data_IF_167546825781
#
_entry.id   IF_167546825781
#
_cell.length_a   1.000
_cell.length_b   1.000
_cell.length_c   1.000
_cell.angle_alpha   90.00
_cell.angle_beta   90.00
_cell.angle_gamma   90.00
#
_symmetry.space_group_name_H-M   'P 1'
#
loop_
_entity.id
_entity.type
_entity.pdbx_description
1 polymer ?
#
# COMPACT_ATOMS: atom_id res chain seq x y z
N UNK A 1 -4.88 -19.80 -7.01
CA UNK A 1 -5.04 -19.09 -5.52
C UNK A 1 -3.95 -17.96 -6.02
N UNK A 2 -3.93 -16.45 -5.39
CA UNK A 2 -2.86 -15.63 -5.57
C UNK A 2 -2.51 -15.69 -4.80
N UNK A 3 -1.06 -16.12 -4.80
CA UNK A 3 -0.23 -15.80 -3.72
C UNK A 3 0.44 -14.09 -3.48
N UNK A 4 -0.21 -13.94 -2.75
CA UNK A 4 -0.16 -12.47 -2.17
C UNK A 4 1.71 -12.07 -1.59
N UNK A 5 2.43 -12.86 -1.36
CA UNK A 5 3.91 -13.28 -1.17
C UNK A 5 4.41 -12.97 -2.37
N UNK A 6 4.66 -13.55 -3.53
CA UNK A 6 4.64 -13.63 -4.85
C UNK A 6 4.42 -12.23 -5.62
N UNK A 7 2.98 -11.43 -5.09
CA UNK A 7 2.46 -10.06 -5.53
C UNK A 7 3.61 -9.10 -5.11
N UNK A 8 3.93 -9.08 -3.86
CA UNK A 8 4.91 -8.83 -3.00
C UNK A 8 6.29 -8.16 -3.39
N UNK A 9 6.55 -9.26 -4.32
CA UNK A 9 8.23 -9.84 -4.72
C UNK A 9 7.89 -8.99 -5.64
N UNK A 10 6.89 -9.25 -6.70
CA UNK A 10 6.81 -8.53 -7.98
C UNK A 10 6.48 -6.96 -8.05
N UNK A 11 6.51 -6.63 -6.88
CA UNK A 11 6.76 -4.95 -6.44
C UNK A 11 8.03 -4.88 -5.60
N UNK A 12 8.89 -5.25 -5.63
CA UNK A 12 10.56 -5.51 -4.98
C UNK A 12 10.29 -5.29 -3.57
N UNK A 13 9.00 -5.89 -3.00
CA UNK A 13 8.95 -5.97 -1.50
C UNK A 13 9.22 -7.34 -1.21
N UNK A 14 9.60 -7.57 0.04
CA UNK A 14 10.18 -8.61 0.51
C UNK A 14 8.84 -9.34 1.22
N UNK A 15 8.14 -8.67 1.85
CA UNK A 15 6.73 -8.58 2.55
C UNK A 15 5.56 -7.15 2.42
N UNK A 16 4.96 -7.44 3.18
CA UNK A 16 3.49 -6.66 2.95
C UNK A 16 3.90 -5.14 3.80
N UNK A 17 4.99 -5.10 4.56
CA UNK A 17 5.42 -4.46 5.40
C UNK A 17 6.50 -3.35 4.64
N UNK A 18 6.92 -3.92 3.91
CA UNK A 18 8.28 -3.15 2.78
C UNK A 18 7.08 -2.65 1.58
N UNK A 19 6.03 -3.58 1.33
CA UNK A 19 4.86 -3.09 -0.06
C UNK A 19 4.43 -2.08 0.82
N UNK A 20 3.87 -1.82 1.96
CA UNK A 20 3.03 -0.60 2.31
C UNK A 20 4.28 0.43 2.51
N UNK A 21 5.38 0.30 2.74
CA UNK A 21 6.19 1.50 2.85
C UNK A 21 6.71 2.19 1.44
N UNK A 22 6.64 1.28 0.32
CA UNK A 22 7.00 2.02 -0.96
C UNK A 22 5.80 2.34 -1.50
N UNK A 23 4.22 1.87 -0.92
CA UNK A 23 3.35 2.46 -1.35
C UNK A 23 3.28 4.20 -0.32
N UNK A 24 3.78 4.30 0.65
CA UNK A 24 3.73 5.56 1.82
C UNK A 24 4.77 6.72 0.96
N UNK A 25 6.26 5.98 0.05
CA UNK A 25 6.47 6.49 0.00
C UNK A 25 6.95 7.14 -1.45
N UNK A 26 6.19 6.30 -2.45
CA UNK A 26 5.77 6.62 -3.66
C UNK A 26 4.12 7.56 -4.18
N UNK A 27 3.31 7.81 -2.65
CA UNK A 27 2.58 8.80 -2.61
C UNK A 27 3.12 10.19 -1.71
N UNK A 28 4.15 9.93 -1.36
CA UNK A 28 4.60 10.90 0.10
C UNK A 28 3.37 11.01 1.31
N UNK A 29 3.19 10.06 1.25
CA UNK A 29 2.21 9.96 2.84
C UNK A 29 3.46 9.31 4.01
N UNK A 30 2.66 9.55 5.40
CA UNK A 30 3.39 8.47 6.31
C UNK A 30 3.06 7.23 6.26
N UNK A 31 4.62 6.52 6.66
CA UNK A 31 4.28 5.11 6.76
C UNK A 31 2.86 4.43 7.57
N UNK A 32 2.36 5.58 8.77
CA UNK A 32 1.18 5.36 9.65
C UNK A 32 0.21 5.63 9.43
N UNK A 33 -0.28 6.37 8.34
CA UNK A 33 -1.08 6.23 7.80
C UNK A 33 -1.70 5.41 7.00
N UNK A 34 -0.83 4.91 5.91
CA UNK A 34 -0.73 3.83 4.82
C UNK A 34 -0.77 2.63 5.49
N UNK A 35 -0.30 2.22 6.82
CA UNK A 35 -0.45 1.30 7.98
C UNK A 35 -2.13 1.05 8.45
N UNK A 36 -3.04 2.33 8.47
CA UNK A 36 -4.02 2.43 9.19
C UNK A 36 -4.86 2.01 8.44
N UNK A 37 -4.84 2.97 6.95
CA UNK A 37 -5.82 2.15 5.71
C UNK A 37 -5.37 1.15 5.17
N UNK A 38 -4.87 0.24 5.50
CA UNK A 38 -4.16 -1.01 5.15
C UNK A 38 -5.23 -1.73 5.79
N UNK A 39 -4.87 -1.80 7.11
CA UNK A 39 -5.81 -2.13 8.52
C UNK A 39 -7.21 -2.52 8.38
N UNK A 40 -8.00 -1.25 7.60
CA UNK A 40 -8.91 -1.32 7.75
C UNK A 40 -8.95 -1.98 6.68
N UNK A 41 -8.97 -1.94 5.57
CA UNK A 41 -9.61 -2.68 3.98
C UNK A 41 -8.93 -3.88 4.23
N UNK A 42 -7.45 -4.79 4.67
CA UNK A 42 -7.20 -6.17 4.62
C UNK A 42 -6.25 -6.30 3.54
N UNK A 43 -5.51 -6.98 3.42
CA UNK A 43 -4.64 -7.50 2.75
C UNK A 43 -5.36 -8.22 1.38
N UNK A 44 -6.34 -8.34 0.88
CA UNK A 44 -6.82 -8.01 -0.12
C UNK A 44 -7.28 -7.24 -1.07
N UNK A 45 -7.05 -6.09 -0.49
CA UNK A 45 -7.35 -4.35 -1.17
C UNK A 45 -5.80 -3.88 -1.45
N UNK A 46 -4.52 -4.34 -0.80
CA UNK A 46 -3.44 -3.76 -0.88
C UNK A 46 -2.89 -3.49 -2.34
N UNK A 47 -3.41 -4.01 -2.98
CA UNK A 47 -3.42 -3.92 -4.89
C UNK A 47 -4.25 -2.97 -5.20
N UNK A 48 -5.08 -2.42 -4.68
CA UNK A 48 -6.56 -2.37 -5.34
C UNK A 48 -7.09 -0.90 -4.78
N UNK A 49 -7.80 -1.17 -3.68
CA UNK A 49 -8.88 0.07 -2.88
C UNK A 49 -7.26 0.68 -2.07
N UNK A 50 -6.47 -0.01 -1.75
CA UNK A 50 -5.12 0.87 -1.08
C UNK A 50 -4.63 1.84 -1.81
N UNK A 51 -4.17 0.90 -2.81
CA UNK A 51 -3.57 2.21 -4.08
C UNK A 51 -4.30 3.38 -4.37
N UNK A 52 -5.74 3.24 -4.41
CA UNK A 52 -6.82 3.95 -4.89
C UNK A 52 -6.39 5.57 -3.67
N UNK A 53 -7.44 4.62 -2.56
CA UNK A 53 -6.88 5.96 -1.17
C UNK A 53 -5.82 6.62 -1.13
N UNK A 54 -4.82 5.76 -1.67
CA UNK A 54 -2.97 6.73 -1.34
C UNK A 54 -3.16 7.73 -2.28
N UNK A 55 -3.89 7.15 -3.28
CA UNK A 55 -3.11 8.41 -4.60
C UNK A 55 -4.55 9.17 -4.38
N UNK A 56 -5.31 9.45 -3.79
CA UNK A 56 -6.30 10.47 -3.36
C UNK A 56 -5.65 11.19 -2.27
N UNK A 57 -5.38 10.73 -1.51
CA UNK A 57 -4.12 11.50 -0.64
C UNK A 57 -3.49 12.34 -1.18
N UNK A 58 -2.67 11.74 -1.69
CA UNK A 58 -1.53 12.85 -2.50
C UNK A 58 -2.15 13.67 -3.36
N UNK A 59 -3.38 13.60 -4.34
CA UNK A 59 -3.74 14.50 -5.22
C UNK A 59 -4.62 15.67 -3.82
N UNK A 60 -4.40 15.37 -2.80
CA UNK A 60 -5.24 16.73 -1.64
C UNK A 60 -4.03 16.91 -1.01
N UNK A 61 -2.97 16.74 -1.04
CA UNK A 61 -1.36 17.47 -0.43
C UNK A 61 -0.87 18.31 -1.54
N UNK A 62 -1.96 19.07 -1.66
CA UNK A 62 -1.76 20.34 -2.07
C UNK A 62 -1.46 21.76 -0.96
#
# INVERSE_FOLDING_TARGET
MTDLLLMYRACWAECRDDYLRQVAHENGLPIECVRTIAAHLGEREDFGALVLICETHRSRSY
#
